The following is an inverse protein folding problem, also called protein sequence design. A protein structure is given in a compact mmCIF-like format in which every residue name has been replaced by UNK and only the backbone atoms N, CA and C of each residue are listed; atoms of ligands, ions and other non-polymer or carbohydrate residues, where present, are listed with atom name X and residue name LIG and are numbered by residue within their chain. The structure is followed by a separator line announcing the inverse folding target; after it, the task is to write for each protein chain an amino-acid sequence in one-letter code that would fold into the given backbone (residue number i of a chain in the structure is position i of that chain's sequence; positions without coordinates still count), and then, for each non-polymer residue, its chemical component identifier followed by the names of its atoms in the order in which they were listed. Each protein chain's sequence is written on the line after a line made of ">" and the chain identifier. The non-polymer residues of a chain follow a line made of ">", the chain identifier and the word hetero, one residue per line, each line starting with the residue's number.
data_IF_251583895077
#
_entry.id   IF_251583895077
#
_cell.length_a   1.000
_cell.length_b   1.000
_cell.length_c   1.000
_cell.angle_alpha   90.00
_cell.angle_beta   90.00
_cell.angle_gamma   90.00
#
_symmetry.space_group_name_H-M   'P 1'
#
loop_
_entity.id
_entity.type
_entity.pdbx_description
1 polymer ?
#
# COMPACT_ATOMS: atom_id res chain seq x y z
N UNK A 1 8.56 41.42 19.14
CA UNK A 1 7.86 40.43 18.04
C UNK A 1 8.83 38.89 18.86
N UNK A 2 7.99 38.14 19.89
CA UNK A 2 8.26 37.22 20.33
C UNK A 2 8.69 36.02 19.57
N UNK A 3 9.25 35.60 19.93
CA UNK A 3 9.75 33.99 19.12
C UNK A 3 8.81 32.90 19.53
N UNK A 4 8.27 32.27 18.84
CA UNK A 4 7.25 31.22 18.83
C UNK A 4 7.75 29.99 19.17
N UNK A 5 7.75 29.61 20.42
CA UNK A 5 7.77 28.78 21.31
C UNK A 5 8.36 27.21 20.53
N UNK A 6 9.57 27.30 20.29
CA UNK A 6 10.82 25.91 19.94
C UNK A 6 10.22 25.06 21.45
N UNK A 7 9.40 24.49 21.50
CA UNK A 7 9.06 23.46 22.40
C UNK A 7 9.99 22.47 22.25
N UNK A 8 11.21 21.79 22.49
CA UNK A 8 11.58 20.84 21.77
C UNK A 8 11.13 19.69 22.29
N UNK A 9 10.60 19.19 20.99
CA UNK A 9 9.70 17.50 21.04
C UNK A 9 10.46 16.48 21.75
N UNK A 10 10.30 16.34 22.86
CA UNK A 10 10.79 14.96 23.61
C UNK A 10 10.37 13.53 23.23
N UNK A 11 11.20 13.28 21.98
CA UNK A 11 10.68 11.94 21.27
C UNK A 11 10.46 11.29 22.19
N UNK A 12 11.38 10.99 23.32
CA UNK A 12 12.01 9.44 23.90
C UNK A 12 10.87 9.26 24.62
N UNK A 13 10.05 10.69 25.19
CA UNK A 13 8.70 10.55 26.05
C UNK A 13 7.40 10.11 25.17
N UNK A 14 7.28 9.84 23.78
CA UNK A 14 6.43 10.09 23.18
C UNK A 14 6.24 8.47 22.96
N UNK A 15 5.49 7.63 24.26
CA UNK A 15 5.50 6.22 24.48
C UNK A 15 3.89 5.86 24.48
N UNK A 16 2.98 4.86 23.91
CA UNK A 16 1.95 4.48 24.75
C UNK A 16 1.86 3.15 24.33
N UNK A 17 1.34 2.29 25.73
CA UNK A 17 0.89 1.29 25.98
C UNK A 17 0.05 0.97 25.46
N UNK A 18 0.14 0.11 24.53
CA UNK A 18 -1.00 -0.91 23.70
C UNK A 18 -1.95 -1.90 24.94
N UNK A 19 -2.99 -1.83 25.14
CA UNK A 19 -3.97 -2.44 25.91
C UNK A 19 -4.67 -3.37 24.87
N UNK A 20 -4.35 -4.80 23.99
CA UNK A 20 -4.93 -5.05 23.63
C UNK A 20 -5.28 -6.28 23.94
N UNK A 21 -6.01 -7.72 23.37
CA UNK A 21 -6.12 -8.96 24.18
C UNK A 21 -4.68 -9.93 23.72
N UNK A 22 -4.62 -9.53 22.47
CA UNK A 22 -3.22 -9.70 21.81
C UNK A 22 -3.60 -10.93 20.55
N UNK A 23 -2.65 -11.67 19.96
CA UNK A 23 -2.52 -12.68 18.96
C UNK A 23 -2.15 -13.87 19.02
N UNK A 24 -2.51 -15.24 19.09
CA UNK A 24 -2.20 -16.55 19.20
C UNK A 24 -2.70 -17.00 17.94
N UNK A 25 -1.31 -18.58 17.73
CA UNK A 25 -2.00 -19.15 16.63
C UNK A 25 -3.31 -20.05 16.67
N UNK A 26 -4.11 -19.59 17.44
CA UNK A 26 -5.17 -20.30 17.54
C UNK A 26 -6.19 -19.62 17.15
N UNK A 27 -6.08 -17.84 17.20
CA UNK A 27 -6.76 -16.97 16.38
C UNK A 27 -6.38 -16.74 14.86
N UNK A 28 -5.59 -17.44 14.54
CA UNK A 28 -5.15 -17.41 12.77
C UNK A 28 -6.26 -18.18 12.02
N UNK A 29 -6.34 -17.42 10.80
CA UNK A 29 -7.54 -18.17 9.84
C UNK A 29 -6.26 -19.21 9.08
N UNK A 30 -6.96 -20.26 8.40
CA UNK A 30 -6.55 -21.03 7.71
C UNK A 30 -5.17 -20.67 6.57
N UNK A 31 -5.93 -19.30 5.91
CA UNK A 31 -4.69 -18.84 4.82
C UNK A 31 -4.46 -17.23 5.42
N UNK A 32 -3.32 -16.62 5.29
CA UNK A 32 -2.82 -15.50 5.71
C UNK A 32 -4.07 -14.28 4.58
N UNK A 33 -4.29 -14.48 3.23
CA UNK A 33 -5.69 -14.27 3.08
C UNK A 33 -6.80 -14.22 3.66
N UNK A 34 -7.16 -14.98 4.31
CA UNK A 34 -8.30 -15.21 5.09
C UNK A 34 -8.45 -14.74 6.60
N UNK A 35 -6.98 -14.45 6.95
CA UNK A 35 -6.64 -13.45 8.11
C UNK A 35 -6.17 -12.07 7.65
N UNK A 36 -5.87 -11.75 6.63
CA UNK A 36 -5.66 -10.23 6.31
C UNK A 36 -7.86 -9.84 6.17
N UNK A 37 -8.39 -10.39 5.16
CA UNK A 37 -9.60 -10.61 5.26
C UNK A 37 -10.16 -10.08 6.71
N UNK A 38 -10.02 -10.68 7.77
CA UNK A 38 -10.66 -10.57 8.80
C UNK A 38 -10.48 -9.35 9.65
N UNK A 39 -9.09 -8.85 9.41
CA UNK A 39 -8.30 -7.75 10.16
C UNK A 39 -8.87 -6.50 9.37
N UNK A 40 -9.23 -6.63 8.21
CA UNK A 40 -9.28 -5.42 7.10
C UNK A 40 -10.42 -4.87 7.07
N UNK A 41 -11.73 -6.01 7.30
CA UNK A 41 -12.82 -5.91 7.80
C UNK A 41 -13.07 -4.77 9.44
N UNK A 42 -12.62 -5.33 10.37
CA UNK A 42 -12.48 -4.71 11.68
C UNK A 42 -11.74 -3.70 11.27
N UNK A 43 -10.67 -3.45 10.59
CA UNK A 43 -10.02 -1.80 9.96
C UNK A 43 -10.72 -0.95 9.39
N UNK A 44 -11.92 -1.26 8.24
CA UNK A 44 -12.66 -0.50 7.99
C UNK A 44 -14.12 0.01 8.22
N UNK A 45 -14.01 -1.10 9.61
CA UNK A 45 -15.60 -0.94 10.45
C UNK A 45 -15.54 -0.04 11.41
N UNK A 46 -14.71 -0.52 12.41
CA UNK A 46 -14.35 -0.25 14.07
C UNK A 46 -13.16 0.55 14.02
N UNK A 47 -12.31 0.33 13.15
CA UNK A 47 -10.73 0.95 12.82
C UNK A 47 -10.46 2.16 13.34
N UNK A 48 -11.34 2.93 13.20
CA UNK A 48 -11.22 4.61 13.47
C UNK A 48 -10.47 5.00 12.14
N UNK A 49 -9.66 4.53 11.71
CA UNK A 49 -8.88 4.94 9.80
C UNK A 49 -9.81 5.76 9.14
N UNK A 50 -8.75 6.54 8.65
CA UNK A 50 -9.61 7.49 7.24
C UNK A 50 -9.49 6.70 6.08
N UNK A 51 -8.56 6.10 5.83
CA UNK A 51 -8.42 5.25 5.17
C UNK A 51 -7.38 3.67 5.04
N UNK A 52 -8.23 3.05 5.28
CA UNK A 52 -8.03 1.35 6.28
C UNK A 52 -7.13 0.70 5.04
N UNK A 53 -7.35 0.70 3.62
CA UNK A 53 -6.60 0.16 2.39
C UNK A 53 -5.39 1.05 1.57
N UNK A 54 -5.00 2.10 2.62
CA UNK A 54 -3.92 3.26 2.53
C UNK A 54 -2.72 1.72 2.76
N UNK A 55 -1.41 1.76 2.52
CA UNK A 55 -0.54 0.94 2.54
C UNK A 55 0.78 1.87 2.28
N UNK A 56 1.51 1.33 2.89
CA UNK A 56 3.28 1.72 2.44
C UNK A 56 4.01 0.64 1.35
N UNK A 57 4.20 0.77 0.27
CA UNK A 57 5.38 -0.07 -0.76
C UNK A 57 6.46 0.50 -0.94
N UNK A 58 7.17 -0.35 -0.35
CA UNK A 58 8.81 -0.18 -0.21
C UNK A 58 9.16 -1.25 -1.40
N UNK A 59 10.24 -0.66 -2.22
CA UNK A 59 10.91 -0.72 -3.25
C UNK A 59 12.69 -0.75 -3.32
N UNK A 60 12.98 -1.44 -3.99
CA UNK A 60 13.84 -1.59 -3.81
C UNK A 60 14.73 -1.33 -5.15
N UNK A 61 15.71 -0.32 -5.83
CA UNK A 61 16.09 -0.94 -7.46
C UNK A 61 17.45 -1.74 -7.76
N UNK A 62 17.95 -2.09 -8.60
CA UNK A 62 18.69 -2.96 -8.97
C UNK A 62 20.18 -3.08 -8.13
N UNK A 63 20.54 -1.56 -7.19
CA UNK A 63 21.39 -1.55 -6.65
C UNK A 63 21.18 -1.60 -5.14
N UNK A 64 19.95 -2.27 -4.51
CA UNK A 64 19.29 -1.96 -3.61
C UNK A 64 18.85 -0.51 -2.84
N UNK A 65 18.82 0.43 -3.28
CA UNK A 65 18.97 2.03 -2.88
C UNK A 65 16.77 1.54 -2.64
N UNK A 66 16.83 1.75 -1.63
CA UNK A 66 14.86 1.75 -0.99
C UNK A 66 14.73 2.79 -0.83
N UNK A 67 13.22 2.85 -1.60
CA UNK A 67 12.30 3.84 -1.48
C UNK A 67 11.17 3.50 -0.85
N UNK A 68 10.28 4.13 -0.43
CA UNK A 68 8.50 3.99 0.43
C UNK A 68 7.67 5.03 -0.10
N UNK A 69 6.57 5.08 -0.38
CA UNK A 69 5.28 6.01 -0.57
C UNK A 69 3.93 4.91 -0.08
N UNK A 70 2.90 5.81 0.24
CA UNK A 70 1.87 5.59 0.50
C UNK A 70 0.62 4.93 -1.04
N UNK A 71 0.34 4.12 -1.00
CA UNK A 71 -0.75 3.84 -2.05
C UNK A 71 -1.70 3.26 -1.41
N UNK A 72 -2.80 2.98 -2.28
CA UNK A 72 -3.94 2.29 -1.74
C UNK A 72 -4.32 0.64 -2.43
N UNK A 73 -4.56 0.04 -1.72
CA UNK A 73 -4.74 -1.70 -2.08
C UNK A 73 -6.18 -1.44 -2.92
N UNK A 74 -6.43 -1.76 -3.86
CA UNK A 74 -7.59 -2.15 -4.75
C UNK A 74 -8.31 -3.12 -4.83
N UNK A 75 -7.39 -4.32 -4.77
CA UNK A 75 -7.89 -5.69 -4.78
C UNK A 75 -6.96 -6.58 -3.78
N UNK A 76 -7.31 -7.57 -3.55
CA UNK A 76 -6.83 -8.94 -2.79
C UNK A 76 -7.79 -10.17 -2.99
N UNK A 77 -6.66 -11.07 -3.12
CA UNK A 77 -7.82 -13.03 -3.75
C UNK A 77 -6.41 -13.56 -2.43
N UNK A 78 -6.72 -14.68 -3.54
CA UNK A 78 -5.41 -16.07 -3.05
C UNK A 78 -4.27 -16.04 -3.85
N UNK A 79 -4.42 -14.67 -5.07
CA UNK A 79 -3.06 -14.69 -5.98
C UNK A 79 -2.52 -13.48 -5.63
N UNK A 80 -2.59 -12.63 -4.57
CA UNK A 80 -1.93 -11.25 -4.19
C UNK A 80 -3.01 -10.37 -3.91
N UNK A 81 -2.06 -9.09 -3.45
CA UNK A 81 -2.33 -7.66 -3.32
C UNK A 81 -2.30 -6.90 -4.57
N UNK A 82 -3.40 -6.01 -5.20
CA UNK A 82 -3.88 -4.93 -6.49
C UNK A 82 -3.15 -3.69 -6.03
N UNK A 83 -2.60 -2.88 -6.73
CA UNK A 83 -2.24 -2.02 -6.43
C UNK A 83 -2.22 -1.49 -7.97
N UNK A 84 -2.72 0.08 -8.10
CA UNK A 84 -2.88 0.72 -9.22
C UNK A 84 -1.54 1.78 -9.64
N UNK A 85 -0.92 2.32 -10.50
CA UNK A 85 0.18 3.16 -10.67
C UNK A 85 0.12 3.76 -12.15
N UNK A 86 1.53 4.85 -12.12
CA UNK A 86 2.09 5.06 -13.70
C UNK A 86 3.72 3.94 -13.63
N UNK A 87 3.72 3.31 -14.64
CA UNK A 87 4.22 2.50 -14.69
C UNK A 87 6.04 3.29 -15.15
N UNK A 88 5.90 4.78 -15.01
CA UNK A 88 7.07 5.08 -15.37
C UNK A 88 7.68 5.83 -14.40
N UNK A 89 7.07 6.16 -13.57
CA UNK A 89 7.09 6.17 -11.68
C UNK A 89 8.47 5.71 -10.89
N UNK A 90 9.01 5.78 -10.18
CA UNK A 90 10.30 5.44 -9.66
C UNK A 90 9.66 4.13 -9.02
N UNK A 91 8.82 4.04 -8.41
CA UNK A 91 7.88 2.34 -7.90
C UNK A 91 8.32 1.77 -8.87
N UNK A 92 7.86 1.68 -10.20
CA UNK A 92 7.27 1.00 -10.78
C UNK A 92 8.24 0.33 -11.70
N UNK A 93 9.64 1.78 -11.92
CA UNK A 93 10.93 1.24 -12.57
C UNK A 93 12.04 0.63 -11.44
N UNK A 94 12.31 0.95 -10.31
CA UNK A 94 12.48 -0.07 -9.17
C UNK A 94 12.00 -1.48 -9.39
N UNK A 95 10.74 -1.86 -9.43
CA UNK A 95 9.89 -3.21 -9.78
C UNK A 95 10.46 -3.84 -11.32
N UNK A 96 10.78 -2.99 -12.11
CA UNK A 96 10.93 -3.88 -13.20
C UNK A 96 12.57 -3.96 -13.12
N UNK A 97 13.19 -3.41 -12.28
CA UNK A 97 14.94 -4.11 -12.18
C UNK A 97 14.87 -4.97 -11.08
N UNK A 98 13.92 -4.90 -10.04
CA UNK A 98 13.98 -5.87 -8.72
C UNK A 98 12.39 -6.24 -8.20
N UNK A 99 11.80 -6.59 -8.83
CA UNK A 99 10.08 -7.39 -8.60
C UNK A 99 10.08 -7.86 -6.78
N UNK A 100 10.93 -7.44 -5.91
CA UNK A 100 10.79 -7.80 -4.61
C UNK A 100 10.11 -6.83 -3.94
N UNK A 101 9.34 -6.53 -3.03
CA UNK A 101 8.25 -5.43 -2.61
C UNK A 101 7.88 -5.97 -1.15
N UNK A 102 7.87 -4.82 -0.41
CA UNK A 102 6.88 -5.16 0.97
C UNK A 102 6.14 -4.37 0.66
N UNK A 103 4.58 -4.96 1.45
CA UNK A 103 3.51 -3.79 1.42
C UNK A 103 3.44 -3.92 3.27
N UNK A 104 2.95 -2.56 3.85
CA UNK A 104 2.58 -2.46 5.13
C UNK A 104 1.70 -1.57 5.35
N UNK A 105 0.83 -1.85 6.40
CA UNK A 105 -0.67 -1.78 6.73
C UNK A 105 -0.22 -1.52 7.99
N UNK A 106 -0.53 0.02 8.30
CA UNK A 106 0.18 0.36 9.66
C UNK A 106 -1.59 0.52 10.12
N UNK A 107 -1.90 0.30 10.62
CA UNK A 107 -3.47 0.21 11.51
C UNK A 107 -3.00 0.73 12.94
N UNK A 108 -2.37 1.79 13.27
CA UNK A 108 -2.20 2.23 14.49
C UNK A 108 -3.12 2.80 15.45
N UNK A 109 -4.16 2.78 15.30
CA UNK A 109 -5.20 3.06 15.96
C UNK A 109 -5.87 1.67 16.71
N UNK A 110 -6.04 0.60 16.31
CA UNK A 110 -5.32 -0.74 16.79
C UNK A 110 -5.03 -0.97 17.14
N UNK A 111 -3.60 -0.44 17.44
CA UNK A 111 -2.32 -1.06 17.74
C UNK A 111 -1.72 -2.87 17.04
N UNK A 112 -1.84 -2.47 15.67
CA UNK A 112 -2.04 -3.41 14.37
C UNK A 112 -1.27 -3.11 13.15
N UNK A 113 -0.22 -3.65 12.79
CA UNK A 113 0.05 -3.96 10.77
C UNK A 113 0.45 -4.98 10.89
N UNK A 114 0.06 -4.90 9.16
CA UNK A 114 0.20 -6.16 8.50
C UNK A 114 1.47 -5.83 7.45
N UNK A 115 2.34 -7.07 7.44
CA UNK A 115 3.53 -6.87 6.22
C UNK A 115 3.50 -8.16 5.08
N UNK A 116 3.21 -7.77 4.46
CA UNK A 116 3.28 -8.48 3.05
C UNK A 116 4.57 -8.41 2.65
N UNK A 117 5.40 -9.39 2.27
CA UNK A 117 6.10 -9.31 1.71
C UNK A 117 6.19 -10.33 -0.15
N UNK A 118 6.56 -10.45 -0.62
CA UNK A 118 6.37 -10.94 -2.22
C UNK A 118 7.16 -10.26 -3.49
N UNK A 119 6.75 -10.71 -4.41
CA UNK A 119 6.70 -10.73 -5.97
C UNK A 119 5.57 -9.67 -6.63
N UNK A 120 6.40 -8.77 -7.16
CA UNK A 120 5.46 -7.92 -7.89
C UNK A 120 5.50 -8.01 -9.23
N UNK A 121 3.93 -8.07 -10.18
CA UNK A 121 4.09 -8.14 -11.48
C UNK A 121 3.03 -7.77 -12.08
N UNK A 122 3.13 -7.32 -13.82
CA UNK A 122 2.27 -6.09 -13.78
C UNK A 122 0.56 -7.35 -14.32
N UNK A 123 -0.19 -6.64 -13.64
CA UNK A 123 -1.69 -6.80 -14.24
C UNK A 123 -2.29 -7.12 -15.93
N UNK A 124 -3.11 -7.45 -16.09
CA UNK A 124 -3.25 -7.76 -17.21
C UNK A 124 -3.50 -6.44 -17.88
N UNK A 125 -3.78 -6.08 -19.06
CA UNK A 125 -4.59 -4.73 -19.43
C UNK A 125 -5.72 -4.74 -19.57
N UNK A 126 -7.03 -5.74 -19.42
CA UNK A 126 -8.35 -5.79 -19.32
C UNK A 126 -8.53 -5.53 -17.93
N UNK A 127 -7.94 -6.18 -16.72
CA UNK A 127 -8.02 -5.84 -15.43
C UNK A 127 -8.00 -4.48 -15.44
N UNK A 128 -6.74 -3.96 -15.83
CA UNK A 128 -6.49 -2.87 -15.70
C UNK A 128 -7.67 -1.69 -16.48
N UNK A 129 -8.06 -1.95 -17.21
CA UNK A 129 -9.15 -1.17 -18.21
C UNK A 129 -10.33 -1.50 -17.19
N UNK A 130 -10.43 -2.73 -16.89
CA UNK A 130 -11.98 -2.46 -16.07
C UNK A 130 -11.84 -1.66 -14.82
N UNK A 131 -10.63 -1.78 -14.29
CA UNK A 131 -10.56 -0.74 -12.99
C UNK A 131 -10.16 0.33 -13.04
N UNK A 132 -9.50 1.06 -14.23
CA UNK A 132 -9.36 1.97 -14.49
C UNK A 132 -10.64 3.15 -15.03
N UNK A 133 -11.65 2.24 -15.23
CA UNK A 133 -13.26 3.03 -15.84
C UNK A 133 -13.85 3.25 -14.32
N UNK A 134 -13.50 2.46 -13.29
CA UNK A 134 -14.79 2.98 -11.96
C UNK A 134 -13.87 3.83 -11.59
N UNK A 135 -12.81 4.46 -11.92
CA UNK A 135 -12.01 5.55 -11.42
C UNK A 135 -13.22 7.02 -11.75
N UNK A 136 -12.83 7.86 -10.62
CA UNK A 136 -13.91 8.99 -10.91
C UNK A 136 -12.96 9.77 -11.90
N UNK A 137 -14.08 10.26 -12.99
CA UNK A 137 -13.33 11.18 -14.33
C UNK A 137 -11.97 12.03 -14.59
N UNK A 138 -12.22 13.34 -13.22
CA UNK A 138 -11.04 13.61 -13.01
C UNK A 138 -9.38 13.07 -12.35
N UNK A 139 -9.66 11.51 -11.58
CA UNK A 139 -8.70 10.86 -11.55
C UNK A 139 -8.08 10.01 -12.43
N UNK A 140 -8.94 10.21 -13.70
CA UNK A 140 -8.70 9.38 -15.00
C UNK A 140 -8.01 10.27 -15.63
N UNK A 141 -8.34 11.79 -16.00
CA UNK A 141 -7.57 12.71 -16.65
C UNK A 141 -6.17 12.94 -16.03
N UNK A 142 -6.27 13.11 -14.69
CA UNK A 142 -5.02 12.92 -13.68
C UNK A 142 -3.86 11.83 -13.98
N UNK A 143 -4.02 10.83 -13.97
CA UNK A 143 -3.46 9.71 -14.80
C UNK A 143 -2.79 10.16 -16.12
N UNK A 144 -3.39 10.75 -16.98
CA UNK A 144 -2.65 11.35 -18.66
C UNK A 144 -2.00 12.54 -18.11
N UNK A 145 -2.52 13.48 -17.14
CA UNK A 145 -1.65 14.80 -16.84
C UNK A 145 -0.38 14.57 -16.03
N UNK A 146 -0.38 13.51 -15.51
CA UNK A 146 0.54 13.36 -14.44
C UNK A 146 2.25 12.48 -15.31
N UNK A 147 3.52 13.18 -15.35
CA UNK A 147 4.23 12.09 -15.98
C UNK A 147 4.65 11.85 -14.14
N UNK A 148 4.36 11.09 -13.21
CA UNK A 148 4.85 10.47 -11.83
C UNK A 148 6.13 10.29 -11.98
N UNK A 149 6.74 10.93 -10.30
CA UNK A 149 8.29 11.09 -9.88
C UNK A 149 9.16 11.93 -11.16
N UNK A 150 8.42 12.51 -12.12
CA UNK A 150 9.26 13.35 -12.74
C UNK A 150 9.68 14.37 -12.14
N UNK A 151 10.63 14.88 -12.43
CA UNK A 151 11.01 16.64 -11.99
C UNK A 151 9.82 17.92 -12.96
N UNK A 152 9.48 18.41 -12.69
CA UNK A 152 8.37 19.88 -12.78
C UNK A 152 8.85 20.51 -13.08
N UNK A 153 9.08 22.07 -14.26
CA UNK A 153 9.35 23.12 -13.62
C UNK A 153 8.51 24.24 -12.58
N UNK A 154 6.98 23.83 -12.83
CA UNK A 154 6.05 24.54 -11.86
C UNK A 154 4.78 23.48 -11.89
N UNK A 155 4.10 24.26 -10.67
CA UNK A 155 2.72 23.27 -10.46
C UNK A 155 1.77 23.14 -12.33
N UNK A 156 1.95 24.96 -12.50
CA UNK A 156 1.25 25.22 -13.48
C UNK A 156 1.83 24.36 -14.51
N UNK A 157 2.44 23.69 -15.05
CA UNK A 157 2.71 22.86 -15.82
C UNK A 157 2.16 21.54 -15.89
N UNK A 158 1.48 21.09 -14.75
CA UNK A 158 0.53 19.61 -14.39
C UNK A 158 -1.10 20.73 -14.39
N UNK A 159 -1.24 21.93 -13.98
CA UNK A 159 -2.76 21.88 -14.40
C UNK A 159 -3.05 22.57 -15.54
N UNK A 160 -1.86 23.24 -16.62
CA UNK A 160 -2.30 22.99 -17.70
C UNK A 160 -2.49 21.84 -18.92
N UNK A 161 -1.96 20.91 -18.43
CA UNK A 161 -2.07 19.77 -19.17
C UNK A 161 -3.34 19.11 -18.93
N UNK A 162 -3.75 18.68 -17.35
CA UNK A 162 -5.19 18.81 -17.06
C UNK A 162 -6.10 19.14 -17.56
N UNK A 163 -5.82 20.58 -17.76
CA UNK A 163 -7.11 21.69 -18.36
C UNK A 163 -6.99 21.36 -20.08
N UNK A 164 -5.89 21.06 -20.91
CA UNK A 164 -6.46 20.33 -21.86
C UNK A 164 -7.02 19.09 -21.85
N UNK A 165 -6.51 18.15 -21.41
CA UNK A 165 -7.30 16.56 -21.32
C UNK A 165 -8.59 16.96 -20.78
N UNK A 166 -9.08 17.86 -19.78
CA UNK A 166 -10.20 18.47 -19.42
C UNK A 166 -11.49 18.69 -20.63
N UNK A 167 -10.92 19.66 -21.19
CA UNK A 167 -11.42 20.10 -22.56
C UNK A 167 -11.41 19.03 -23.57
N UNK A 168 -10.57 18.76 -23.78
CA UNK A 168 -10.37 16.92 -25.08
C UNK A 168 -11.40 16.19 -24.65
N UNK A 169 -11.61 15.56 -23.28
CA UNK A 169 -12.54 14.52 -22.31
C UNK A 169 -13.33 15.36 -21.55
N UNK A 170 -14.23 15.70 -21.93
CA UNK A 170 -15.87 16.47 -21.14
C UNK A 170 -16.28 15.60 -20.45
N UNK A 171 -16.57 15.82 -19.57
CA UNK A 171 -17.75 14.80 -18.03
C UNK A 171 -18.79 14.26 -19.23
N UNK A 172 -18.26 12.68 -19.06
CA UNK A 172 -19.19 11.90 -19.83
C UNK A 172 -18.70 11.48 -20.79
N UNK A 173 -17.40 11.42 -21.50
CA UNK A 173 -17.06 11.10 -22.11
C UNK A 173 -15.60 9.84 -21.60
N UNK A 174 -15.83 8.92 -22.27
CA UNK A 174 -14.66 8.24 -21.96
C UNK A 174 -13.30 8.36 -21.57
N UNK A 175 -12.69 8.45 -21.22
CA UNK A 175 -10.93 8.81 -21.27
C UNK A 175 -10.18 7.30 -21.64
N UNK A 176 -9.70 7.40 -22.43
CA UNK A 176 -8.70 5.85 -22.40
C UNK A 176 -7.56 5.36 -21.63
N UNK A 177 -8.09 4.78 -21.60
CA UNK A 177 -6.48 3.85 -20.82
C UNK A 177 -5.16 4.46 -20.79
N UNK A 178 -4.70 5.02 -20.17
CA UNK A 178 -2.73 5.31 -20.65
C UNK A 178 -2.03 4.43 -21.13
N UNK A 179 -1.17 4.19 -21.88
CA UNK A 179 -0.56 2.73 -21.66
C UNK A 179 0.75 2.49 -20.43
N UNK A 180 1.28 4.00 -20.40
CA UNK A 180 1.94 4.05 -19.47
C UNK A 180 1.60 3.67 -17.73
N UNK A 181 -0.30 3.36 -17.77
CA UNK A 181 -0.72 3.48 -16.58
C UNK A 181 -1.19 1.75 -16.11
N UNK A 182 -1.38 1.46 -15.12
CA UNK A 182 -2.11 0.24 -14.68
C UNK A 182 -1.32 -0.47 -13.32
N UNK A 183 -1.72 -2.11 -13.20
CA UNK A 183 -1.84 -2.51 -12.05
C UNK A 183 -0.62 -3.04 -11.34
N UNK A 184 0.26 -3.34 -10.21
CA UNK A 184 1.00 -4.20 -9.96
C UNK A 184 0.22 -5.66 -9.05
N UNK A 185 0.08 -6.82 -9.34
CA UNK A 185 -0.17 -7.59 -8.17
C UNK A 185 0.93 -8.03 -7.66
N UNK A 186 1.05 -8.00 -6.24
CA UNK A 186 1.97 -8.72 -5.61
C UNK A 186 1.79 -10.34 -4.92
N UNK A 187 2.44 -10.90 -4.98
CA UNK A 187 2.06 -12.44 -5.05
C UNK A 187 3.00 -12.62 -3.24
N UNK A 188 2.36 -12.60 -2.47
CA UNK A 188 2.89 -12.84 -1.04
C UNK A 188 3.87 -14.22 -0.96
N UNK A 189 5.41 -13.72 -0.36
CA UNK A 189 5.76 -15.10 -0.52
C UNK A 189 5.67 -15.09 1.26
N UNK A 190 5.70 -14.21 2.17
CA UNK A 190 5.61 -13.84 3.98
C UNK A 190 4.46 -13.17 3.83
N UNK A 191 3.24 -13.15 5.04
CA UNK A 191 2.64 -12.40 5.40
C UNK A 191 3.10 -12.19 7.01
N UNK A 192 3.12 -11.47 7.68
CA UNK A 192 3.81 -11.04 8.83
C UNK A 192 2.08 -9.79 9.75
N UNK A 193 1.39 -10.96 10.66
CA UNK A 193 0.96 -10.09 11.57
C UNK A 193 0.94 -10.03 13.11
N UNK A 194 0.98 -8.06 13.40
CA UNK A 194 1.43 -7.74 14.46
C UNK A 194 0.67 -7.04 14.92
N UNK A 195 0.63 -7.54 16.47
CA UNK A 195 -0.33 -6.95 17.29
C UNK A 195 0.58 -6.49 18.71
N UNK A 196 -0.05 -5.00 19.20
CA UNK A 196 0.56 -4.33 19.87
C UNK A 196 0.57 -4.59 21.05
N UNK A 197 1.51 -5.01 22.53
CA UNK A 197 1.14 -5.17 23.51
C UNK A 197 1.63 -4.58 24.56
N UNK A 198 1.50 -4.75 25.78
CA UNK A 198 1.89 -4.16 26.90
C UNK A 198 3.70 -4.30 27.21
N UNK A 199 4.33 -3.59 27.72
CA UNK A 199 5.87 -3.89 27.70
C UNK A 199 6.35 -4.02 26.88
N UNK A 200 6.22 -3.60 25.35
CA UNK A 200 6.89 -4.09 24.12
C UNK A 200 6.63 -5.65 23.50
N UNK A 201 6.19 -6.32 24.50
CA UNK A 201 6.29 -7.46 24.06
C UNK A 201 5.14 -8.27 22.85
N UNK A 202 5.13 -7.62 21.90
CA UNK A 202 4.31 -7.73 21.02
C UNK A 202 4.13 -9.07 20.19
N UNK A 203 2.66 -9.28 19.93
CA UNK A 203 2.68 -10.94 19.07
C UNK A 203 2.84 -10.31 18.09
N UNK A 204 3.87 -10.99 16.93
CA UNK A 204 4.18 -11.32 15.66
C UNK A 204 4.07 -12.65 15.23
N UNK A 205 2.98 -12.65 14.29
CA UNK A 205 2.63 -14.30 13.47
C UNK A 205 2.75 -13.84 12.07
N UNK A 206 3.93 -14.84 11.41
CA UNK A 206 4.16 -14.86 10.27
C UNK A 206 4.06 -15.97 9.49
N UNK A 207 3.12 -15.94 8.63
CA UNK A 207 3.10 -17.16 7.31
C UNK A 207 3.45 -16.84 6.57
N UNK A 208 4.58 -17.80 6.46
CA UNK A 208 5.84 -18.22 4.84
C UNK A 208 5.46 -19.29 4.23
N UNK A 209 5.18 -19.10 3.01
CA UNK A 209 4.62 -19.75 1.63
C UNK A 209 5.84 -21.10 1.58
N UNK A 210 5.13 -22.45 1.00
CA UNK A 210 5.92 -23.06 0.87
C UNK A 210 5.90 -23.59 -0.58
N UNK A 211 6.64 -24.44 -1.05
CA UNK A 211 6.96 -24.80 -2.67
C UNK A 211 5.63 -26.01 -3.25
N UNK A 212 4.70 -26.20 -1.83
CA UNK A 212 3.48 -26.81 -2.16
C UNK A 212 2.29 -26.23 -2.34
N UNK A 213 2.51 -25.17 -2.06
CA UNK A 213 1.66 -23.76 -1.94
C UNK A 213 1.01 -23.89 -0.28
N UNK A 214 1.52 -24.45 0.62
CA UNK A 214 0.70 -24.22 1.95
C UNK A 214 1.02 -23.44 2.26
N UNK A 215 0.73 -22.88 3.76
CA UNK A 215 1.52 -22.65 4.60
C UNK A 215 1.66 -22.75 5.99
N UNK A 216 2.84 -22.08 6.28
CA UNK A 216 3.75 -22.31 7.94
C UNK A 216 3.39 -20.91 8.51
N UNK A 217 3.08 -21.43 9.70
CA UNK A 217 3.07 -20.12 10.57
C UNK A 217 4.33 -20.31 11.45
N UNK A 218 4.78 -18.60 11.81
CA UNK A 218 6.13 -18.93 12.64
C UNK A 218 5.71 -17.86 13.67
N UNK A 219 5.99 -17.84 15.23
CA UNK A 219 5.92 -17.11 15.97
C UNK A 219 7.35 -16.23 16.05
N UNK A 220 7.24 -14.71 15.74
CA UNK A 220 8.39 -14.05 15.85
C UNK A 220 8.72 -13.24 17.35
N UNK A 221 10.01 -13.14 17.80
CA UNK A 221 10.13 -12.78 18.93
C UNK A 221 9.49 -11.00 18.57
N UNK A 222 9.55 -10.20 19.39
CA UNK A 222 9.27 -8.73 19.61
C UNK A 222 10.48 -8.23 19.38
#
# INVERSE_FOLDING_TARGET
>A
MTDRDDVPFDLASMRKQYRADGLSETDLAATPVEQFARWFKQAATDGGLFEPNAMIVSTADAEGRTSARTVLLKHFDEQGFVFYTNYDSRKARDLAENPYVSLLFPWHPMARQVIVTGVARRTGRDETAAYFRTRPHGSQLGAWASAQSSVISTRADIDAAYAELAARYPEGEQVPVPPHWGGFRVAPQAVEFWQGRENRLHDRLRYVGRPDGSWRVERLSP
#
